data_IF_684519183487
#
_entry.id   IF_684519183487
#
_cell.length_a   1.000
_cell.length_b   1.000
_cell.length_c   1.000
_cell.angle_alpha   90.00
_cell.angle_beta   90.00
_cell.angle_gamma   90.00
#
_symmetry.space_group_name_H-M   'P 1'
#
loop_
_entity.id
_entity.type
_entity.pdbx_description
1 polymer ?
#
# COMPACT_ATOMS: atom_id res chain seq x y z
N UNK A 1 6.32 -29.44 -19.94
CA UNK A 1 6.32 -30.51 -19.14
C UNK A 1 5.51 -29.51 -17.95
N UNK A 2 4.03 -29.05 -18.15
CA UNK A 2 3.23 -28.48 -17.31
C UNK A 2 2.01 -29.51 -16.93
N UNK A 3 2.51 -29.99 -15.27
CA UNK A 3 1.98 -30.68 -14.35
C UNK A 3 0.60 -30.01 -13.68
N UNK A 4 -0.81 -30.94 -15.05
CA UNK A 4 -1.90 -30.36 -14.15
C UNK A 4 -2.79 -31.23 -13.42
N UNK A 5 -2.33 -31.08 -12.01
CA UNK A 5 -3.04 -31.47 -11.13
C UNK A 5 -3.66 -30.40 -9.91
N UNK A 6 -4.49 -29.86 -10.81
CA UNK A 6 -4.88 -28.50 -9.65
C UNK A 6 -6.02 -29.75 -9.13
N UNK A 7 -5.58 -30.52 -7.78
CA UNK A 7 -7.21 -30.99 -7.37
C UNK A 7 -8.03 -29.68 -7.20
N UNK A 8 -9.35 -30.41 -7.37
CA UNK A 8 -10.52 -29.55 -7.46
C UNK A 8 -10.82 -28.57 -5.99
N UNK A 9 -10.02 -29.42 -5.04
CA UNK A 9 -10.24 -28.48 -3.65
C UNK A 9 -9.17 -27.48 -3.44
N UNK A 10 -8.21 -27.50 -4.31
CA UNK A 10 -7.18 -26.01 -4.67
C UNK A 10 -7.84 -25.26 -5.28
N UNK A 11 -8.37 -25.57 -6.32
CA UNK A 11 -9.51 -24.03 -6.54
C UNK A 11 -10.82 -24.07 -6.08
N UNK A 12 -11.14 -24.52 -5.32
CA UNK A 12 -12.46 -24.33 -4.24
C UNK A 12 -11.89 -23.24 -2.64
N UNK A 13 -10.64 -23.76 -2.84
CA UNK A 13 -9.60 -22.58 -1.98
C UNK A 13 -9.22 -21.20 -2.67
N UNK A 14 -8.82 -20.96 -3.54
CA UNK A 14 -9.17 -20.12 -4.09
C UNK A 14 -9.70 -19.20 -4.46
N UNK A 15 -10.90 -20.16 -5.16
CA UNK A 15 -12.09 -18.73 -5.55
C UNK A 15 -13.03 -19.12 -3.86
N UNK A 16 -12.61 -19.45 -2.80
CA UNK A 16 -13.39 -19.42 -1.27
C UNK A 16 -12.88 -18.07 -1.20
N UNK A 17 -11.16 -17.67 -1.50
CA UNK A 17 -10.02 -16.48 -1.30
C UNK A 17 -10.51 -15.66 -1.75
N UNK A 18 -10.66 -15.50 -2.89
CA UNK A 18 -11.23 -14.91 -3.64
C UNK A 18 -12.56 -13.74 -3.31
N UNK A 19 -13.53 -14.64 -2.27
CA UNK A 19 -14.48 -14.13 -2.59
C UNK A 19 -14.65 -13.62 -0.78
N UNK A 20 -13.76 -13.73 -0.23
CA UNK A 20 -13.33 -13.15 1.55
C UNK A 20 -12.71 -12.11 1.57
N UNK A 21 -11.65 -11.89 0.35
CA UNK A 21 -10.45 -11.23 0.44
C UNK A 21 -10.44 -10.06 -1.05
N UNK A 22 -10.22 -8.57 -0.66
CA UNK A 22 -10.47 -7.59 -1.63
C UNK A 22 -10.00 -7.96 -3.28
N UNK A 23 -10.61 -7.55 -4.37
CA UNK A 23 -10.14 -7.50 -5.26
C UNK A 23 -8.61 -6.82 -5.42
N UNK A 24 -7.85 -7.61 -6.67
CA UNK A 24 -6.52 -6.84 -6.45
C UNK A 24 -6.35 -5.61 -6.61
N UNK A 25 -7.69 -4.52 -7.64
CA UNK A 25 -7.51 -2.94 -7.74
C UNK A 25 -7.60 -2.80 -6.33
N UNK A 26 -8.24 -3.45 -5.28
CA UNK A 26 -9.27 -2.52 -4.36
C UNK A 26 -7.84 -3.00 -3.35
N UNK A 27 -6.68 -4.30 -2.90
CA UNK A 27 -5.78 -4.25 -2.72
C UNK A 27 -4.91 -3.43 -2.91
N UNK A 28 -4.33 -3.14 -4.34
CA UNK A 28 -3.58 -2.03 -4.68
C UNK A 28 -4.12 -0.48 -3.82
N UNK A 29 -4.90 -0.01 -4.37
CA UNK A 29 -5.92 1.09 -3.84
C UNK A 29 -5.65 0.89 -2.08
N UNK A 30 -5.98 -0.10 -1.24
CA UNK A 30 -5.56 0.21 0.26
C UNK A 30 -4.17 -0.07 0.43
N UNK A 31 -3.43 -0.51 -0.25
CA UNK A 31 -2.03 -0.47 0.06
C UNK A 31 -1.37 0.86 -0.41
N UNK A 32 -1.79 1.83 -1.09
CA UNK A 32 -1.72 3.01 -1.30
C UNK A 32 -2.20 3.87 -0.39
N UNK A 33 -3.19 4.38 -0.01
CA UNK A 33 -3.99 4.47 1.29
C UNK A 33 -3.17 3.91 2.49
N UNK A 34 -2.96 2.76 2.96
CA UNK A 34 -1.57 2.37 3.68
C UNK A 34 -0.25 3.27 3.90
N UNK A 35 0.14 3.86 2.71
CA UNK A 35 1.32 4.87 2.72
C UNK A 35 1.21 5.94 3.43
N UNK A 36 -0.57 6.68 3.63
CA UNK A 36 -0.66 8.00 4.20
C UNK A 36 -0.95 7.55 5.78
N UNK A 37 -2.10 6.45 5.38
CA UNK A 37 -2.39 5.99 7.02
C UNK A 37 -2.09 5.13 7.11
N UNK A 38 -2.14 4.81 8.68
CA UNK A 38 -2.12 3.50 9.65
C UNK A 38 -3.25 2.45 8.92
N UNK A 39 -2.90 1.52 8.36
CA UNK A 39 -3.70 0.42 8.13
C UNK A 39 -4.70 -0.47 9.27
N UNK A 40 -5.64 -0.56 9.56
CA UNK A 40 -6.18 -0.81 10.32
C UNK A 40 -5.63 -2.75 10.57
N UNK A 41 -6.03 -3.20 11.83
CA UNK A 41 -5.09 -4.82 12.24
C UNK A 41 -5.81 -5.59 11.12
N UNK A 42 -7.42 -5.57 11.18
CA UNK A 42 -8.63 -6.36 10.20
C UNK A 42 -7.71 -6.54 8.18
N UNK A 43 -7.38 -5.24 8.20
CA UNK A 43 -7.14 -5.06 6.92
C UNK A 43 -5.71 -5.55 6.39
N UNK A 44 -4.63 -5.75 7.41
CA UNK A 44 -3.80 -6.52 6.85
C UNK A 44 -3.57 -7.89 7.13
N UNK A 45 -4.64 -8.18 7.97
CA UNK A 45 -5.12 -9.87 7.69
C UNK A 45 -5.73 -10.46 6.70
N UNK A 46 -6.69 -9.26 5.64
CA UNK A 46 -7.15 -9.97 5.30
C UNK A 46 -6.09 -9.59 3.67
N UNK A 47 -5.01 -8.77 3.58
CA UNK A 47 -4.23 -8.89 2.73
C UNK A 47 -3.41 -10.31 2.60
N UNK A 48 -2.72 -10.30 4.08
CA UNK A 48 -1.97 -11.55 4.14
C UNK A 48 -2.77 -12.90 3.55
N UNK A 49 -4.23 -13.28 3.51
CA UNK A 49 -4.73 -13.99 3.20
C UNK A 49 -4.84 -13.70 1.72
N UNK A 50 -4.60 -12.51 0.82
CA UNK A 50 -4.84 -12.16 -0.80
C UNK A 50 -3.55 -12.49 -1.13
N UNK A 51 -2.65 -12.59 -0.20
CA UNK A 51 -0.99 -13.06 -0.67
C UNK A 51 -0.44 -14.46 -1.09
N UNK A 52 -1.24 -15.43 -0.47
CA UNK A 52 -1.27 -16.63 -0.43
C UNK A 52 -2.19 -17.22 -2.12
N UNK A 53 -2.79 -16.59 -2.45
CA UNK A 53 -3.11 -17.10 -3.93
C UNK A 53 -2.49 -16.05 -5.19
N UNK A 54 -2.18 -14.44 -4.44
CA UNK A 54 -1.94 -14.00 -5.80
C UNK A 54 -0.61 -12.99 -5.22
N UNK A 55 0.40 -13.77 -5.66
CA UNK A 55 1.60 -13.15 -5.67
C UNK A 55 2.40 -11.81 -6.25
N UNK A 56 1.36 -11.34 -7.30
CA UNK A 56 1.61 -10.10 -7.71
C UNK A 56 1.20 -8.86 -6.89
N UNK A 57 0.43 -8.63 -6.35
CA UNK A 57 -0.10 -8.34 -4.90
C UNK A 57 0.70 -8.45 -4.02
N UNK A 58 1.69 -9.10 -3.91
CA UNK A 58 2.99 -9.30 -2.48
C UNK A 58 3.37 -8.90 -2.80
N UNK A 59 4.26 -9.05 -4.05
CA UNK A 59 5.30 -8.32 -4.89
C UNK A 59 5.35 -6.88 -5.27
N UNK A 60 3.94 -5.83 -5.48
CA UNK A 60 4.04 -4.82 -5.40
C UNK A 60 3.45 -4.15 -4.04
N UNK A 61 3.21 -4.52 -3.01
CA UNK A 61 3.45 -4.49 -1.64
C UNK A 61 4.66 -4.31 -1.16
N UNK A 62 5.70 -4.84 -1.37
CA UNK A 62 7.15 -4.95 -1.26
C UNK A 62 8.16 -3.47 -2.04
N UNK A 63 7.38 -3.51 -3.79
CA UNK A 63 8.07 -2.20 -4.28
C UNK A 63 7.62 -1.42 -3.66
N UNK A 64 6.10 -1.15 -3.24
CA UNK A 64 5.81 0.14 -2.47
C UNK A 64 6.64 0.36 -0.98
N UNK A 65 6.78 -0.80 -0.32
CA UNK A 65 7.24 -0.35 0.86
C UNK A 65 8.90 0.12 0.90
N UNK A 66 9.75 -0.94 -0.86
CA UNK A 66 11.04 0.01 -0.99
C UNK A 66 11.25 1.06 -1.79
N UNK A 67 10.53 1.59 -2.29
CA UNK A 67 10.23 3.46 -3.10
C UNK A 67 10.04 4.48 -1.15
N UNK A 68 9.51 3.85 -0.57
CA UNK A 68 8.77 4.55 0.92
C UNK A 68 10.46 4.86 1.47
N UNK A 69 11.45 3.52 1.76
CA UNK A 69 12.21 3.51 2.47
C UNK A 69 13.25 4.42 1.39
N UNK A 70 13.67 4.14 0.51
CA UNK A 70 14.52 5.02 -0.02
C UNK A 70 14.23 6.23 -0.58
N UNK A 71 12.83 6.59 -0.74
CA UNK A 71 12.72 8.10 -0.31
C UNK A 71 12.68 8.75 1.05
N UNK A 72 12.84 7.89 1.81
CA UNK A 72 13.31 8.41 3.16
C UNK A 72 15.01 8.24 3.62
N UNK A 73 15.52 7.85 3.17
CA UNK A 73 16.59 7.12 2.98
C UNK A 73 17.97 8.34 2.14
N UNK A 74 16.91 9.02 1.50
CA UNK A 74 17.36 10.08 0.47
C UNK A 74 16.89 11.76 0.76
N UNK A 75 16.85 12.24 1.84
CA UNK A 75 16.70 14.01 2.21
C UNK A 75 17.88 14.57 0.91
N UNK A 76 19.10 13.93 1.21
CA UNK A 76 20.09 14.83 0.59
C UNK A 76 20.35 14.55 -1.06
N UNK A 77 19.57 14.04 -1.21
CA UNK A 77 19.79 13.99 -3.28
C UNK A 77 18.39 14.60 -3.78
N UNK A 78 17.70 15.01 -2.83
CA UNK A 78 16.49 16.05 -3.34
C UNK A 78 16.99 17.51 -3.29
N UNK A 79 18.92 17.35 -3.80
CA UNK A 79 19.22 18.80 -3.63
C UNK A 79 18.43 20.05 -4.72
N UNK A 80 17.71 20.80 -4.21
CA UNK A 80 16.83 21.77 -4.71
C UNK A 80 14.87 21.11 -4.42
N UNK A 81 14.56 20.47 -3.58
CA UNK A 81 13.55 21.26 -2.82
C UNK A 81 14.00 22.96 -2.66
N UNK A 82 13.67 23.43 -2.98
CA UNK A 82 14.04 24.67 -2.52
C UNK A 82 13.64 25.56 -1.48
N UNK A 83 14.71 26.37 -0.82
CA UNK A 83 14.36 26.50 0.33
C UNK A 83 13.17 27.38 0.82
N UNK A 84 11.71 27.05 -0.08
CA UNK A 84 10.68 27.46 0.11
C UNK A 84 10.07 27.39 1.30
N UNK A 85 10.71 27.57 2.19
CA UNK A 85 9.92 27.28 3.00
C UNK A 85 8.51 28.57 2.86
N UNK A 86 7.48 28.25 3.70
CA UNK A 86 6.01 28.68 3.09
C UNK A 86 6.00 30.36 4.45
N UNK A 87 5.46 31.21 3.46
CA UNK A 87 6.05 32.61 4.06
C UNK A 87 5.04 32.55 5.70
N UNK A 88 5.65 33.17 6.83
CA UNK A 88 4.96 33.36 7.81
C UNK A 88 3.78 33.55 7.90
N UNK A 89 2.78 34.54 6.48
CA UNK A 89 1.68 34.35 6.87
C UNK A 89 0.95 33.27 6.28
N UNK A 90 1.31 32.50 5.53
CA UNK A 90 0.89 31.67 4.67
C UNK A 90 1.20 30.51 6.06
N UNK A 91 2.01 29.87 6.60
CA UNK A 91 1.53 29.04 8.07
C UNK A 91 0.76 29.83 9.00
N UNK A 92 0.47 30.54 9.20
CA UNK A 92 -0.61 30.87 10.03
C UNK A 92 -2.10 31.11 9.45
N UNK A 93 -1.86 31.02 8.19
CA UNK A 93 -3.20 30.85 7.78
C UNK A 93 -4.08 29.59 7.42
N UNK A 94 -2.68 28.32 7.20
CA UNK A 94 -2.95 26.87 7.59
C UNK A 94 -3.11 26.83 8.79
N UNK A 95 -2.47 27.33 9.91
CA UNK A 95 -2.78 26.83 11.20
C UNK A 95 -4.10 27.21 12.16
N UNK A 96 -4.78 28.72 11.40
CA UNK A 96 -5.94 29.04 11.87
C UNK A 96 -7.13 27.91 10.89
N UNK A 97 -7.47 27.50 10.00
CA UNK A 97 -7.71 26.64 9.56
C UNK A 97 -7.60 25.25 10.20
N UNK A 98 -7.05 24.85 10.72
CA UNK A 98 -6.86 23.67 11.31
C UNK A 98 -7.51 23.41 12.60
N UNK A 99 -7.81 24.92 13.46
CA UNK A 99 -7.95 24.87 15.01
C UNK A 99 -9.57 25.20 14.48
N UNK A 100 -10.22 25.48 13.38
CA UNK A 100 -12.22 24.95 12.86
C UNK A 100 -12.37 22.99 13.10
#
# INVERSE_FOLDING_TARGET
MFQEHRSWLQLQIVLLICRFTPTCPEVVRILSLGMDKQLSLMMRMKLRIHYLMCSFCERYMKQLKYIRQVSREFPDKIGEVSDASLSADAKEQIKAALRQ
#
